data_IF_163277689534
#
_entry.id   IF_163277689534
#
_cell.length_a   1.000
_cell.length_b   1.000
_cell.length_c   1.000
_cell.angle_alpha   90.00
_cell.angle_beta   90.00
_cell.angle_gamma   90.00
#
_symmetry.space_group_name_H-M   'P 1'
#
loop_
_entity.id
_entity.type
_entity.pdbx_description
1 polymer ?
#
# COMPACT_ATOMS: atom_id res chain seq x y z
N UNK A 1 -20.82 -2.96 1.12
CA UNK A 1 -20.10 -1.60 0.95
C UNK A 1 -20.61 -0.63 1.25
N UNK A 2 -19.79 0.47 2.09
CA UNK A 2 -20.36 1.60 2.23
C UNK A 2 -20.12 2.81 1.04
N UNK A 3 -20.35 3.67 0.34
CA UNK A 3 -19.79 4.26 -0.71
C UNK A 3 -19.87 5.45 0.19
N UNK A 4 -19.06 6.45 0.02
CA UNK A 4 -19.18 7.60 -0.15
C UNK A 4 -17.81 8.68 -0.23
N UNK A 5 -18.20 10.26 -0.28
CA UNK A 5 -17.06 10.81 -0.33
C UNK A 5 -16.22 11.12 0.60
N UNK A 6 -15.02 11.04 0.72
CA UNK A 6 -13.78 11.45 1.71
C UNK A 6 -12.90 11.44 0.97
N UNK A 7 -11.92 12.35 1.96
CA UNK A 7 -10.47 12.99 1.54
C UNK A 7 -9.57 12.08 1.49
N UNK A 8 -9.04 11.21 0.20
CA UNK A 8 -8.01 10.38 0.45
C UNK A 8 -7.00 10.71 0.74
N UNK A 9 -6.20 12.21 1.19
CA UNK A 9 -5.27 12.50 1.34
C UNK A 9 -4.83 12.65 2.71
N UNK A 10 -6.64 13.21 3.78
CA UNK A 10 -6.52 12.90 4.95
C UNK A 10 -6.31 11.26 5.59
N UNK A 11 -7.06 10.41 4.93
CA UNK A 11 -6.71 9.18 5.30
C UNK A 11 -5.29 8.22 5.14
N UNK A 12 -4.50 9.25 4.04
CA UNK A 12 -3.17 8.58 4.08
C UNK A 12 -2.35 9.13 4.84
N UNK A 13 -2.59 10.67 5.38
CA UNK A 13 -2.05 11.08 6.62
C UNK A 13 -2.11 10.74 8.10
N UNK A 14 -3.20 10.13 8.36
CA UNK A 14 -3.80 9.16 9.06
C UNK A 14 -3.34 8.33 9.17
N UNK A 15 -3.31 7.33 8.18
CA UNK A 15 -2.35 5.93 8.18
C UNK A 15 -0.66 5.78 9.13
N UNK A 16 -0.50 7.00 7.88
CA UNK A 16 0.86 7.30 8.14
C UNK A 16 1.71 7.40 9.59
N UNK A 17 0.56 8.04 10.18
CA UNK A 17 0.94 8.82 11.34
C UNK A 17 1.07 6.80 12.03
N UNK A 18 0.41 6.42 11.85
CA UNK A 18 0.12 5.05 12.90
C UNK A 18 1.22 4.08 12.66
N UNK A 19 2.23 4.79 11.79
CA UNK A 19 3.53 3.95 11.59
C UNK A 19 4.74 4.91 11.95
N UNK A 20 4.54 5.71 12.63
CA UNK A 20 5.67 6.57 12.73
C UNK A 20 6.83 6.18 13.86
N UNK A 21 5.89 5.63 14.73
CA UNK A 21 6.86 5.35 15.56
C UNK A 21 7.80 3.87 15.30
N UNK A 22 7.50 3.43 14.38
CA UNK A 22 8.06 1.77 14.21
C UNK A 22 9.19 2.24 13.02
N UNK A 23 8.93 3.72 11.89
CA UNK A 23 9.51 3.91 11.67
C UNK A 23 11.01 4.52 11.79
N UNK A 24 10.44 5.61 12.83
CA UNK A 24 11.25 6.39 13.62
C UNK A 24 12.52 5.14 14.44
N UNK A 25 12.04 4.15 14.76
CA UNK A 25 13.32 3.61 15.38
C UNK A 25 14.07 2.64 14.68
N UNK A 26 13.48 2.40 13.26
CA UNK A 26 14.02 1.90 12.08
C UNK A 26 14.76 2.77 11.27
N UNK A 27 14.67 4.14 11.70
CA UNK A 27 14.99 5.65 10.59
C UNK A 27 14.70 4.81 9.50
N UNK A 28 13.18 5.03 9.12
CA UNK A 28 12.89 4.83 8.03
C UNK A 28 11.63 6.29 7.85
N UNK A 29 12.05 7.15 6.78
CA UNK A 29 11.21 8.60 6.45
C UNK A 29 10.06 7.99 5.80
N UNK A 30 8.91 7.99 5.93
CA UNK A 30 7.99 8.49 5.65
C UNK A 30 7.44 9.59 4.88
N UNK A 31 7.64 9.61 3.37
CA UNK A 31 7.44 10.53 2.59
C UNK A 31 6.17 10.89 1.58
N UNK A 32 5.47 11.47 2.24
CA UNK A 32 4.01 11.74 1.60
C UNK A 32 4.34 13.00 0.17
N UNK A 33 3.97 12.32 -0.73
CA UNK A 33 3.58 13.16 -2.02
C UNK A 33 2.42 13.22 -2.79
N UNK A 34 1.50 14.30 -1.90
CA UNK A 34 0.16 13.79 -2.12
C UNK A 34 -0.49 15.14 -3.11
N UNK A 35 -1.01 14.89 -3.79
CA UNK A 35 -1.78 15.54 -4.41
C UNK A 35 -2.86 16.41 -4.50
N UNK A 36 -2.50 18.34 -4.19
CA UNK A 36 -3.49 19.33 -3.44
C UNK A 36 -2.98 18.68 -2.18
N UNK A 37 -3.86 19.87 -1.12
CA UNK A 37 -4.25 19.90 -0.53
C UNK A 37 -5.55 18.93 0.56
N UNK A 38 -6.20 18.94 -0.45
CA UNK A 38 -7.42 17.83 -0.28
C UNK A 38 -7.42 16.61 -1.48
N UNK A 39 -8.29 16.09 -1.83
CA UNK A 39 -8.36 15.03 -2.70
C UNK A 39 -9.48 14.32 -2.53
N UNK A 40 -10.63 14.46 -2.57
CA UNK A 40 -11.79 13.76 -2.63
C UNK A 40 -11.97 12.31 -3.34
N UNK A 41 -12.27 11.36 -2.85
CA UNK A 41 -12.66 10.27 -3.81
C UNK A 41 -14.47 9.85 -3.26
N UNK A 42 -14.62 8.59 -3.84
CA UNK A 42 -15.46 8.28 -3.99
C UNK A 42 -15.36 6.81 -3.74
N UNK A 43 -15.93 6.20 -2.17
CA UNK A 43 -14.76 4.51 -2.37
C UNK A 43 -16.01 4.36 -0.61
N UNK A 44 -15.72 3.08 -0.16
CA UNK A 44 -15.96 2.04 1.01
C UNK A 44 -14.78 3.10 1.85
N UNK A 45 -14.40 3.91 2.73
CA UNK A 45 -13.69 4.82 3.17
C UNK A 45 -12.96 4.09 4.48
N UNK A 46 -13.78 2.86 5.20
CA UNK A 46 -13.15 1.88 6.30
C UNK A 46 -12.12 0.62 5.14
N UNK A 47 -12.66 0.27 4.17
CA UNK A 47 -12.07 -0.29 3.22
C UNK A 47 -11.01 -0.23 2.89
N UNK A 48 -11.01 1.04 2.64
CA UNK A 48 -9.81 1.86 1.95
C UNK A 48 -8.45 1.64 2.91
N UNK A 49 -9.35 2.26 4.14
CA UNK A 49 -8.52 2.15 5.47
C UNK A 49 -7.18 1.07 5.53
N UNK A 50 -8.20 -0.01 5.46
CA UNK A 50 -7.42 -1.43 5.41
C UNK A 50 -6.95 -1.70 4.32
N UNK A 51 -6.81 -0.96 3.28
CA UNK A 51 -5.97 -1.44 2.03
C UNK A 51 -4.80 -0.40 2.18
N UNK A 52 -4.59 0.84 2.96
CA UNK A 52 -3.73 1.08 3.15
C UNK A 52 -2.81 0.56 4.63
N UNK A 53 -3.53 0.72 5.02
CA UNK A 53 -2.63 0.02 6.44
C UNK A 53 -2.26 -1.16 6.13
N UNK A 54 -2.65 -1.77 5.47
CA UNK A 54 -1.82 -3.39 5.10
C UNK A 54 -0.84 -3.51 3.94
N UNK A 55 -1.13 -2.27 2.80
CA UNK A 55 0.17 -1.66 1.94
C UNK A 55 1.04 -1.18 3.04
N UNK A 56 1.24 -0.25 3.39
CA UNK A 56 2.21 0.64 4.33
C UNK A 56 2.80 -0.86 5.35
N UNK A 57 1.82 -1.60 6.37
CA UNK A 57 2.38 -2.51 6.59
C UNK A 57 3.17 -3.56 6.18
N UNK A 58 3.33 -3.91 5.56
CA UNK A 58 3.96 -4.93 4.11
C UNK A 58 4.99 -3.85 3.66
N UNK A 59 4.89 -3.32 3.07
CA UNK A 59 6.21 -1.47 3.03
C UNK A 59 7.04 -1.51 4.31
N UNK A 60 6.69 -1.61 5.44
CA UNK A 60 7.35 -1.21 6.49
C UNK A 60 8.41 -2.34 6.99
N UNK A 61 7.60 -3.49 6.89
CA UNK A 61 8.40 -4.85 7.02
C UNK A 61 9.15 -5.46 6.11
N UNK A 62 9.08 -4.92 4.69
CA UNK A 62 10.07 -5.39 3.89
C UNK A 62 10.97 -4.80 3.42
N UNK A 63 11.15 -3.39 3.93
CA UNK A 63 11.70 -2.18 4.16
C UNK A 63 13.07 -2.61 4.59
N UNK A 64 14.36 -1.96 4.42
CA UNK A 64 15.77 -1.46 4.50
C UNK A 64 15.30 -0.50 5.87
N UNK A 65 16.43 -0.89 7.06
CA UNK A 65 16.37 -0.01 8.02
C UNK A 65 17.36 1.09 7.58
N UNK A 66 16.86 2.59 7.50
CA UNK A 66 17.81 3.32 7.01
C UNK A 66 17.11 4.06 5.75
N UNK A 67 16.10 3.38 5.73
CA UNK A 67 15.52 4.03 3.88
C UNK A 67 14.23 4.66 3.80
N UNK A 68 13.46 5.02 3.27
CA UNK A 68 12.65 5.69 2.89
C UNK A 68 11.28 4.64 2.26
N UNK A 69 9.89 5.06 2.57
CA UNK A 69 8.63 4.62 2.00
C UNK A 69 8.28 5.83 1.42
N UNK A 70 7.75 5.86 0.39
CA UNK A 70 7.16 7.06 -0.50
C UNK A 70 5.32 6.85 -0.64
N UNK A 71 4.42 7.54 0.23
CA UNK A 71 3.39 7.26 -0.24
C UNK A 71 2.52 8.53 -1.37
N UNK A 72 2.29 8.22 -2.81
CA UNK A 72 1.41 9.35 -3.50
C UNK A 72 0.57 9.31 -4.10
N UNK A 73 -0.52 10.55 -4.58
CA UNK A 73 -1.57 10.50 -4.79
C UNK A 73 -1.60 11.25 -6.04
N UNK A 74 -1.82 10.95 -7.17
CA UNK A 74 -1.93 11.77 -8.50
C UNK A 74 -3.55 11.15 -8.69
N UNK A 75 -3.63 12.43 -10.39
CA UNK A 75 -4.83 12.35 -10.36
C UNK A 75 -4.91 12.29 -12.26
N UNK A 76 -5.68 11.64 -12.77
CA UNK A 76 -5.20 11.22 -14.38
C UNK A 76 -6.55 11.05 -14.92
N UNK A 77 -7.42 11.57 -15.40
CA UNK A 77 -8.53 11.21 -16.25
C UNK A 77 -10.16 11.02 -15.25
N UNK A 78 -9.69 11.61 -14.53
CA UNK A 78 -11.04 11.01 -13.75
C UNK A 78 -10.70 10.23 -12.12
N UNK A 79 -9.30 9.84 -12.44
CA UNK A 79 -9.16 8.59 -11.28
C UNK A 79 -8.01 9.66 -10.66
N UNK A 80 -8.20 8.50 -9.20
CA UNK A 80 -6.71 9.12 -8.28
C UNK A 80 -6.64 7.85 -8.27
N UNK A 81 -5.02 8.00 -8.29
CA UNK A 81 -3.83 6.90 -8.25
C UNK A 81 -3.12 7.13 -6.89
N UNK A 82 -2.91 5.85 -6.20
CA UNK A 82 -2.67 5.77 -4.76
C UNK A 82 -1.37 4.87 -5.21
N UNK A 83 -0.37 5.32 -4.27
CA UNK A 83 0.68 4.55 -4.82
C UNK A 83 1.95 4.41 -3.13
N UNK A 84 2.16 3.40 -2.92
CA UNK A 84 3.08 2.88 -1.66
C UNK A 84 4.07 2.20 -2.36
N UNK A 85 5.27 2.91 -1.96
CA UNK A 85 6.50 2.54 -3.27
C UNK A 85 7.69 2.50 -1.46
N UNK A 86 8.74 1.08 -1.23
CA UNK A 86 9.80 0.80 -0.66
C UNK A 86 10.59 0.82 -1.48
N UNK A 87 11.87 0.67 -0.86
CA UNK A 87 13.09 0.18 -0.72
C UNK A 87 13.71 -0.43 0.03
N UNK A 88 12.74 -1.97 -0.42
CA UNK A 88 13.24 -2.89 0.11
C UNK A 88 14.18 -3.65 -0.53
N UNK A 89 13.38 -5.12 0.04
CA UNK A 89 14.06 -6.53 -0.46
C UNK A 89 13.54 -6.59 -2.40
N UNK A 90 12.25 -6.27 -2.46
CA UNK A 90 11.98 -6.77 -3.41
C UNK A 90 11.00 -7.80 -3.67
N UNK A 91 10.62 -8.38 -4.30
CA UNK A 91 9.24 -9.49 -5.40
C UNK A 91 10.10 -10.30 -5.88
N UNK A 92 10.36 -11.83 -6.17
CA UNK A 92 10.97 -11.86 -7.14
C UNK A 92 9.74 -12.49 -8.32
N UNK A 93 10.24 -11.92 -9.58
CA UNK A 93 9.47 -12.28 -10.81
C UNK A 93 8.73 -13.45 -10.42
N UNK A 94 9.02 -15.16 -10.45
CA UNK A 94 8.47 -15.84 -10.03
C UNK A 94 7.38 -15.75 -9.31
N UNK A 95 7.33 -14.76 -8.07
CA UNK A 95 6.38 -14.63 -6.95
C UNK A 95 5.46 -13.54 -7.62
N UNK A 96 5.50 -12.62 -8.69
CA UNK A 96 4.74 -11.79 -8.96
C UNK A 96 3.32 -12.31 -8.25
N UNK A 97 2.94 -13.43 -9.86
CA UNK A 97 1.53 -13.75 -9.93
C UNK A 97 1.16 -14.33 -8.94
N UNK A 98 1.83 -14.82 -7.42
CA UNK A 98 0.89 -15.55 -6.26
C UNK A 98 0.76 -14.63 -5.22
N UNK A 99 1.51 -13.55 -4.96
CA UNK A 99 1.52 -12.32 -3.92
C UNK A 99 -0.43 -12.38 -3.16
N UNK A 100 -1.10 -12.81 -4.69
CA UNK A 100 -2.39 -12.45 -3.98
C UNK A 100 -2.71 -13.58 -3.60
N UNK A 101 -2.41 -14.69 -3.49
CA UNK A 101 -2.66 -15.59 -3.44
C UNK A 101 -3.10 -15.80 -1.27
N UNK A 102 -3.96 -16.40 -0.81
CA UNK A 102 -3.72 -16.31 0.89
C UNK A 102 -3.11 -17.32 0.70
N UNK A 103 -2.41 -16.97 2.26
CA UNK A 103 -0.86 -17.52 2.72
C UNK A 103 -0.33 -17.59 2.25
N UNK A 104 0.10 -17.07 1.35
CA UNK A 104 1.64 -17.00 0.37
C UNK A 104 2.45 -15.91 1.02
N UNK A 105 3.25 -16.59 1.13
CA UNK A 105 4.56 -15.85 1.98
C UNK A 105 6.05 -15.68 1.00
N UNK A 106 6.17 -14.75 0.53
CA UNK A 106 7.65 -14.42 -0.31
C UNK A 106 8.68 -15.60 0.45
N UNK A 107 9.36 -15.00 1.44
CA UNK A 107 10.31 -15.74 2.04
C UNK A 107 9.54 -16.90 3.05
N UNK A 108 8.57 -17.58 3.09
CA UNK A 108 8.09 -18.44 3.75
C UNK A 108 9.39 -19.58 4.45
N UNK A 109 10.74 -19.88 3.57
CA UNK A 109 11.29 -21.10 4.08
C UNK A 109 12.54 -20.17 5.19
N UNK A 110 12.48 -18.55 4.75
CA UNK A 110 13.37 -18.42 6.19
C UNK A 110 12.29 -17.48 7.53
N UNK A 111 12.38 -18.50 8.10
CA UNK A 111 11.80 -19.02 9.34
C UNK A 111 11.38 -17.33 10.29
N UNK A 112 12.92 -16.51 10.18
CA UNK A 112 12.40 -15.41 10.86
C UNK A 112 11.62 -14.34 9.78
N UNK A 113 11.69 -14.36 8.95
CA UNK A 113 10.75 -13.28 8.25
C UNK A 113 8.85 -13.83 8.22
N UNK A 114 9.02 -14.39 9.42
CA UNK A 114 7.08 -15.30 9.45
C UNK A 114 6.34 -13.91 9.51
N UNK A 115 6.39 -12.42 9.43
CA UNK A 115 5.91 -11.36 9.81
C UNK A 115 4.51 -11.89 9.20
N UNK A 116 3.51 -11.48 9.74
CA UNK A 116 2.20 -11.51 8.99
C UNK A 116 1.31 -13.00 8.75
N UNK A 117 0.04 -12.83 8.51
CA UNK A 117 -0.49 -14.44 8.08
C UNK A 117 -0.54 -14.99 6.74
N UNK A 118 -0.15 -13.81 5.92
CA UNK A 118 -0.35 -13.92 4.27
C UNK A 118 -1.55 -14.19 3.18
N UNK A 119 -2.59 -13.07 4.49
CA UNK A 119 -3.37 -12.49 4.22
C UNK A 119 -3.51 -11.10 3.60
N UNK A 120 -3.03 -10.78 3.90
CA UNK A 120 -3.03 -8.97 3.58
C UNK A 120 -2.95 -8.41 2.84
N UNK A 121 -2.47 -8.94 1.38
CA UNK A 121 -2.52 -8.52 0.18
C UNK A 121 -3.49 -9.36 -0.54
N UNK A 122 -4.16 -10.41 -0.02
CA UNK A 122 -4.96 -11.00 -0.65
C UNK A 122 -6.59 -10.11 -0.08
N UNK A 123 -6.63 -9.29 0.85
CA UNK A 123 -7.24 -8.75 1.79
C UNK A 123 -7.64 -7.48 0.69
N UNK A 124 -6.07 -7.13 0.43
CA UNK A 124 -6.20 -5.53 -0.63
C UNK A 124 -6.86 -6.30 -1.89
N UNK A 125 -6.42 -7.50 -2.67
CA UNK A 125 -7.27 -7.45 -3.73
C UNK A 125 -8.50 -7.74 -3.80
N UNK A 126 -8.79 -8.21 -2.79
CA UNK A 126 -10.67 -8.35 -2.74
C UNK A 126 -11.21 -7.02 -2.42
N UNK A 127 -10.57 -5.95 -1.82
CA UNK A 127 -11.51 -4.88 -2.05
C UNK A 127 -11.28 -4.18 -2.92
N UNK A 128 -10.50 -3.94 -3.72
CA UNK A 128 -9.64 -3.34 -4.77
C UNK A 128 -11.16 -3.69 -5.82
N UNK A 129 -11.26 -5.32 -5.82
CA UNK A 129 -11.63 -5.78 -7.14
C UNK A 129 -13.50 -5.51 -6.54
N UNK A 130 -13.65 -5.37 -5.41
CA UNK A 130 -15.00 -5.18 -4.65
C UNK A 130 -15.00 -3.66 -5.16
N UNK A 131 -14.44 -2.19 -5.45
CA UNK A 131 -14.94 -1.19 -5.87
C UNK A 131 -14.95 -1.29 -7.30
N UNK A 132 -14.34 -2.36 -8.20
CA UNK A 132 -14.52 -2.23 -9.52
C UNK A 132 -13.16 -1.38 -10.30
N UNK A 133 -12.33 -1.38 -9.48
CA UNK A 133 -10.64 -0.42 -9.59
C UNK A 133 -9.89 -1.48 -9.92
N UNK A 134 -8.47 -1.18 -9.77
CA UNK A 134 -7.33 -2.02 -10.41
C UNK A 134 -6.30 -2.17 -9.48
N UNK A 135 -5.19 -2.97 -8.83
CA UNK A 135 -4.27 -2.48 -8.25
C UNK A 135 -2.93 -3.38 -8.99
N UNK A 136 -2.14 -2.78 -9.26
CA UNK A 136 -0.32 -3.20 -9.64
C UNK A 136 0.18 -3.38 -8.98
N UNK A 137 1.20 -3.74 -9.32
CA UNK A 137 2.47 -3.70 -8.76
C UNK A 137 3.95 -3.59 -9.34
N UNK A 138 4.65 -3.07 -9.21
CA UNK A 138 6.29 -3.31 -9.62
C UNK A 138 6.85 -3.62 -8.95
N UNK A 139 7.60 -4.40 -9.10
CA UNK A 139 8.90 -4.81 -8.00
C UNK A 139 10.00 -5.63 -8.77
N UNK A 140 11.52 -4.57 -8.74
CA UNK A 140 12.33 -5.39 -9.18
C UNK A 140 13.63 -5.73 -7.20
N UNK A 141 13.95 -6.94 -7.37
CA UNK A 141 14.87 -7.69 -6.17
C UNK A 141 16.16 -6.68 -6.06
N UNK A 142 16.58 -6.28 -4.69
CA UNK A 142 17.56 -5.50 -4.35
C UNK A 142 17.24 -4.07 -4.53
N UNK A 143 15.77 -3.78 -4.87
CA UNK A 143 15.78 -2.39 -5.37
C UNK A 143 14.65 -1.57 -4.55
N UNK A 144 13.33 -3.02 -4.44
CA UNK A 144 12.30 -2.08 -4.08
C UNK A 144 10.65 -2.59 -4.13
N UNK A 145 9.46 -2.41 -3.85
CA UNK A 145 8.24 -2.79 -4.45
C UNK A 145 7.25 -1.42 -4.16
N UNK A 146 6.69 -1.21 -5.29
CA UNK A 146 5.57 0.03 -5.27
C UNK A 146 4.17 -1.29 -5.96
N UNK A 147 3.25 -0.75 -5.20
CA UNK A 147 1.86 -0.95 -4.88
C UNK A 147 1.33 0.52 -5.77
N UNK A 148 0.55 0.26 -6.63
CA UNK A 148 -0.34 1.43 -7.27
C UNK A 148 -2.09 0.83 -7.18
N UNK A 149 -2.53 1.88 -6.69
CA UNK A 149 -4.58 1.27 -7.34
C UNK A 149 -5.22 2.65 -7.64
N UNK A 150 -6.25 2.37 -8.13
CA UNK A 150 -6.84 3.38 -8.64
C UNK A 150 -8.15 3.42 -7.42
N UNK A 151 -9.11 4.78 -7.30
CA UNK A 151 -10.27 5.01 -6.84
C UNK A 151 -11.03 5.72 -8.14
N UNK A 152 -11.95 6.57 -7.89
CA UNK A 152 -12.52 7.25 -8.17
C UNK A 152 -12.43 8.38 -8.15
N UNK A 153 -11.98 9.39 -8.33
CA UNK A 153 -12.50 11.07 -7.82
C UNK A 153 -13.72 11.26 -7.52
N UNK A 154 -13.87 11.84 -7.10
CA UNK A 154 -15.18 12.40 -6.46
C UNK A 154 -15.40 13.91 -7.21
N UNK A 155 -16.62 14.18 -7.34
CA UNK A 155 -16.65 15.75 -7.81
C UNK A 155 -16.81 16.34 -7.11
#
# INVERSE_FOLDING_TARGET
>A
MHMRRFDINETIRTTAATFEGTCSERNIRLELLLAGKELFVRADMEQIQQVLYNLLDNAVKFSSDNSSITLETTVNHGKVFVSVKDHGSGIPKESLSRIWDRFYKIDASRGKDRKGTGLGLAIVKEIINAHKQNINVISTVGVGTEFIFTLEKAK
#
